data_IF_919588376037
#
_entry.id   IF_919588376037
#
_cell.length_a   1.000
_cell.length_b   1.000
_cell.length_c   1.000
_cell.angle_alpha   90.00
_cell.angle_beta   90.00
_cell.angle_gamma   90.00
#
_symmetry.space_group_name_H-M   'P 1'
#
loop_
_entity.id
_entity.type
_entity.pdbx_description
1 polymer ?
#
# COMPACT_ATOMS: atom_id res chain seq x y z
N UNK A 1 -10.03 -17.12 20.95
CA UNK A 1 -9.04 -16.33 20.97
C UNK A 1 -7.87 -17.58 20.78
N UNK A 2 -7.92 -18.10 19.16
CA UNK A 2 -6.82 -19.38 18.77
C UNK A 2 -5.73 -18.94 18.60
N UNK A 3 -4.18 -19.16 19.23
CA UNK A 3 -3.45 -18.51 18.64
C UNK A 3 -3.12 -19.15 17.43
N UNK A 4 -3.33 -18.51 16.22
CA UNK A 4 -2.32 -19.30 15.30
C UNK A 4 -1.25 -19.44 15.16
N UNK A 5 -1.16 -20.39 15.44
CA UNK A 5 1.02 -20.46 15.68
C UNK A 5 0.96 -19.92 14.24
N UNK A 6 1.54 -19.23 14.02
CA UNK A 6 2.54 -19.04 12.66
C UNK A 6 3.36 -19.80 12.35
N UNK A 7 3.18 -21.39 11.94
CA UNK A 7 4.27 -22.38 11.30
C UNK A 7 5.47 -21.49 10.32
N UNK A 8 5.35 -20.33 9.85
CA UNK A 8 6.23 -19.43 9.08
C UNK A 8 7.26 -18.94 9.84
N UNK A 9 6.81 -18.34 10.80
CA UNK A 9 7.70 -17.32 12.23
C UNK A 9 8.64 -18.59 12.93
N UNK A 10 7.75 -19.70 13.41
CA UNK A 10 9.23 -20.77 14.13
C UNK A 10 10.03 -21.36 12.99
N UNK A 11 9.75 -21.55 11.46
CA UNK A 11 10.36 -21.63 10.58
C UNK A 11 11.73 -21.00 10.78
N UNK A 12 11.94 -19.83 10.14
CA UNK A 12 12.90 -18.65 10.24
C UNK A 12 13.40 -19.12 11.46
N UNK A 13 13.54 -19.61 12.44
CA UNK A 13 13.83 -19.15 13.92
C UNK A 13 15.49 -20.51 13.92
N UNK A 14 14.46 -21.77 13.47
CA UNK A 14 15.24 -23.12 13.45
C UNK A 14 16.26 -23.12 12.82
N UNK A 15 16.20 -23.16 10.69
CA UNK A 15 16.80 -22.69 9.95
C UNK A 15 18.49 -21.90 10.04
N UNK A 16 18.68 -21.30 10.42
CA UNK A 16 19.33 -19.80 10.99
C UNK A 16 20.35 -20.08 11.56
N UNK A 17 20.60 -21.37 12.11
CA UNK A 17 22.00 -21.57 13.00
C UNK A 17 22.92 -22.75 13.33
N UNK A 18 22.49 -23.82 12.47
CA UNK A 18 23.93 -25.11 11.86
C UNK A 18 23.55 -25.91 11.48
N UNK A 19 22.99 -26.02 10.02
CA UNK A 19 22.95 -26.68 8.97
C UNK A 19 23.51 -26.57 7.56
N UNK A 20 25.08 -27.34 7.54
CA UNK A 20 26.17 -26.91 6.81
C UNK A 20 25.51 -27.39 5.15
N UNK A 21 24.70 -28.47 5.53
CA UNK A 21 23.90 -28.82 3.80
C UNK A 21 23.23 -28.12 3.27
N UNK A 22 23.50 -28.04 2.16
CA UNK A 22 22.70 -27.16 1.06
C UNK A 22 22.18 -28.20 0.00
N UNK A 23 22.58 -29.58 -0.30
CA UNK A 23 22.44 -29.99 -1.19
C UNK A 23 22.74 -31.75 -0.41
N UNK A 24 21.65 -32.88 -0.62
CA UNK A 24 21.98 -34.01 -0.03
C UNK A 24 21.55 -35.30 -1.65
N UNK A 25 22.24 -35.72 -1.36
CA UNK A 25 22.42 -37.00 -2.58
C UNK A 25 22.55 -38.40 -1.01
N UNK A 26 21.39 -39.11 -1.79
CA UNK A 26 21.46 -40.24 -0.85
C UNK A 26 21.38 -41.70 -1.70
N UNK A 27 21.82 -42.01 -1.38
CA UNK A 27 21.94 -43.69 -2.62
C UNK A 27 21.27 -44.92 -1.42
N UNK A 28 19.96 -45.16 -1.63
CA UNK A 28 18.96 -46.04 -1.24
C UNK A 28 19.73 -47.65 -1.44
N UNK A 29 19.03 -48.21 0.03
CA UNK A 29 19.19 -50.23 -0.37
C UNK A 29 18.04 -50.41 -1.62
N UNK A 30 18.69 -51.81 -2.16
CA UNK A 30 17.96 -52.52 -2.85
C UNK A 30 18.01 -54.11 -2.73
N UNK A 31 16.99 -54.45 -3.37
CA UNK A 31 17.12 -55.84 -3.16
C UNK A 31 17.93 -56.79 -4.19
N UNK A 32 19.18 -56.74 -3.68
CA UNK A 32 20.36 -57.56 -5.09
C UNK A 32 20.34 -58.83 -5.48
N UNK A 33 19.11 -59.42 -4.43
CA UNK A 33 19.51 -60.65 -5.31
C UNK A 33 18.10 -61.05 -5.93
N UNK A 34 18.08 -61.52 -7.39
CA UNK A 34 17.01 -61.12 -8.24
C UNK A 34 15.48 -62.00 -7.86
N UNK A 35 14.75 -61.25 -7.54
CA UNK A 35 12.96 -61.39 -6.76
C UNK A 35 12.09 -61.96 -8.28
N UNK A 36 11.82 -63.12 -8.41
CA UNK A 36 11.30 -63.59 -9.58
C UNK A 36 9.66 -63.36 -8.60
N UNK A 37 9.02 -63.05 -10.02
CA UNK A 37 7.37 -63.20 -9.85
C UNK A 37 6.45 -63.91 -11.07
N UNK A 38 5.55 -64.82 -10.41
CA UNK A 38 4.69 -65.59 -11.33
C UNK A 38 3.44 -65.67 -11.28
N UNK A 39 2.51 -64.75 -10.18
CA UNK A 39 1.27 -64.68 -9.91
C UNK A 39 0.76 -63.58 -9.83
N UNK A 40 -0.35 -63.47 -10.19
CA UNK A 40 -1.48 -62.24 -9.62
C UNK A 40 -1.32 -62.27 -8.65
N UNK A 41 -0.83 -60.58 -7.99
CA UNK A 41 -1.13 -60.11 -6.95
C UNK A 41 0.24 -60.15 -6.06
N UNK A 42 1.00 -61.18 -6.77
CA UNK A 42 2.52 -60.94 -5.92
C UNK A 42 3.05 -59.28 -5.86
N UNK A 43 3.46 -59.00 -4.69
CA UNK A 43 3.88 -57.84 -4.02
C UNK A 43 5.33 -57.94 -3.37
N UNK A 44 6.22 -57.27 -3.96
CA UNK A 44 7.14 -57.53 -3.97
C UNK A 44 8.07 -56.01 -3.82
N UNK A 45 9.25 -55.51 -2.44
CA UNK A 45 9.50 -54.61 -2.32
C UNK A 45 11.00 -54.18 -2.99
N UNK A 46 11.32 -53.67 -3.44
CA UNK A 46 12.04 -53.32 -4.54
C UNK A 46 13.35 -52.52 -3.94
N UNK A 47 13.49 -51.47 -3.33
CA UNK A 47 14.15 -50.79 -2.90
C UNK A 47 14.10 -49.45 -2.07
N UNK A 48 14.52 -49.29 -1.12
CA UNK A 48 14.12 -48.00 -0.23
C UNK A 48 15.64 -47.03 0.02
N UNK A 49 15.14 -46.11 0.18
CA UNK A 49 15.74 -44.63 0.31
C UNK A 49 15.35 -44.15 2.21
N UNK A 50 16.64 -44.33 2.59
CA UNK A 50 16.04 -43.02 4.10
C UNK A 50 16.48 -41.66 3.85
N UNK A 51 16.21 -40.94 3.97
CA UNK A 51 16.11 -39.13 3.69
C UNK A 51 15.93 -38.65 4.92
N UNK A 52 16.84 -37.91 5.68
CA UNK A 52 16.63 -37.30 6.62
C UNK A 52 17.03 -35.68 6.41
N UNK A 53 15.88 -34.67 6.57
CA UNK A 53 15.57 -33.46 5.93
C UNK A 53 15.77 -32.63 7.24
N UNK A 54 16.33 -33.07 8.50
CA UNK A 54 16.47 -32.59 9.84
C UNK A 54 17.40 -31.44 9.65
N UNK A 55 18.06 -31.16 8.69
CA UNK A 55 19.04 -30.13 8.33
C UNK A 55 18.90 -29.76 7.18
N UNK A 56 17.53 -29.42 6.37
CA UNK A 56 17.77 -28.76 5.29
C UNK A 56 16.29 -27.92 5.51
N UNK A 57 16.50 -26.49 5.19
CA UNK A 57 15.53 -25.83 4.83
C UNK A 57 14.60 -25.85 3.88
N UNK A 58 13.06 -25.89 4.01
CA UNK A 58 12.09 -25.98 3.13
C UNK A 58 12.58 -27.11 1.79
N UNK A 59 13.09 -28.18 2.47
CA UNK A 59 13.59 -29.54 1.28
C UNK A 59 12.57 -30.18 -0.21
N UNK A 60 13.00 -29.70 -0.57
CA UNK A 60 12.85 -30.93 -2.19
C UNK A 60 13.35 -31.87 -2.68
N UNK A 61 12.46 -32.99 -2.12
CA UNK A 61 13.17 -34.19 -2.47
C UNK A 61 12.90 -34.38 -3.38
N UNK A 62 13.98 -35.22 -4.26
CA UNK A 62 13.88 -35.83 -5.75
C UNK A 62 13.84 -37.01 -5.32
N UNK A 63 13.00 -37.99 -6.01
CA UNK A 63 13.13 -39.76 -5.94
C UNK A 63 13.55 -40.02 -7.38
N UNK A 64 14.67 -40.72 -7.74
CA UNK A 64 15.21 -41.69 -8.85
C UNK A 64 15.23 -43.34 -8.71
N UNK A 65 14.59 -43.69 -9.11
CA UNK A 65 14.06 -45.36 -9.03
C UNK A 65 14.41 -45.77 -11.04
N UNK A 66 15.25 -46.93 -10.69
CA UNK A 66 15.41 -47.59 -12.16
C UNK A 66 15.60 -49.20 -11.66
N UNK A 67 15.50 -49.92 -12.34
CA UNK A 67 15.27 -51.14 -12.23
C UNK A 67 15.61 -51.93 -13.46
N UNK A 68 16.29 -52.99 -13.24
CA UNK A 68 15.71 -53.35 -14.80
C UNK A 68 15.01 -55.38 -14.60
N UNK A 69 14.02 -55.60 -15.58
CA UNK A 69 13.69 -56.13 -15.55
C UNK A 69 13.82 -57.63 -16.83
N UNK A 70 14.14 -58.85 -15.80
CA UNK A 70 14.36 -60.10 -16.78
C UNK A 70 12.70 -60.63 -16.92
N UNK A 71 12.55 -61.10 -18.43
CA UNK A 71 11.41 -61.91 -19.08
C UNK A 71 11.94 -63.18 -19.13
N UNK A 72 11.18 -64.22 -18.31
CA UNK A 72 11.24 -66.05 -18.98
C UNK A 72 10.01 -65.91 -19.65
N UNK A 73 10.08 -66.45 -20.43
CA UNK A 73 8.54 -67.43 -21.38
C UNK A 73 8.87 -68.63 -21.05
N UNK A 74 7.50 -69.06 -20.41
CA UNK A 74 7.60 -70.70 -20.42
C UNK A 74 6.21 -71.18 -21.22
N UNK A 75 6.63 -71.16 -22.38
CA UNK A 75 5.56 -71.90 -23.54
C UNK A 75 5.41 -73.80 -23.36
N UNK A 76 4.38 -73.87 -23.10
CA UNK A 76 4.14 -75.37 -23.20
C UNK A 76 4.02 -75.63 -24.74
N UNK A 77 4.72 -76.85 -25.17
CA UNK A 77 4.64 -77.44 -26.74
C UNK A 77 3.16 -77.63 -27.21
N UNK A 78 2.32 -77.45 -26.51
CA UNK A 78 0.74 -77.47 -26.69
C UNK A 78 -0.22 -76.78 -27.32
N UNK A 79 0.35 -75.38 -26.76
CA UNK A 79 -0.81 -74.31 -26.59
C UNK A 79 -0.66 -73.24 -27.32
N UNK A 80 -1.94 -73.43 -28.63
CA UNK A 80 -2.10 -72.34 -29.89
C UNK A 80 -2.03 -71.28 -29.88
N UNK A 81 -1.36 -70.43 -28.44
CA UNK A 81 -1.34 -68.99 -28.40
C UNK A 81 0.21 -68.52 -27.70
N UNK A 82 0.77 -67.81 -28.99
CA UNK A 82 2.19 -67.41 -29.36
C UNK A 82 2.01 -66.18 -28.52
N UNK A 83 1.70 -65.66 -27.57
CA UNK A 83 1.53 -64.50 -27.05
C UNK A 83 2.02 -64.86 -25.31
N UNK A 84 2.85 -63.70 -25.06
CA UNK A 84 2.77 -63.78 -23.15
C UNK A 84 2.81 -62.58 -23.20
N UNK A 85 2.19 -62.27 -21.89
CA UNK A 85 1.50 -60.53 -21.65
C UNK A 85 2.00 -60.64 -19.83
N UNK A 86 2.87 -59.43 -19.80
CA UNK A 86 2.79 -58.91 -18.04
C UNK A 86 2.12 -57.71 -17.88
N UNK A 87 2.40 -57.20 -16.45
CA UNK A 87 1.88 -55.80 -16.12
C UNK A 87 1.73 -55.64 -14.51
N UNK A 88 2.97 -55.14 -14.61
CA UNK A 88 3.67 -54.50 -13.07
C UNK A 88 3.06 -53.21 -12.85
N UNK A 89 2.56 -53.00 -12.08
CA UNK A 89 2.24 -51.58 -11.11
C UNK A 89 3.54 -51.52 -9.99
N UNK A 90 3.96 -50.06 -10.37
CA UNK A 90 5.12 -49.93 -9.18
C UNK A 90 4.63 -48.57 -8.46
N UNK A 91 4.19 -49.08 -7.34
CA UNK A 91 4.04 -47.75 -6.35
C UNK A 91 4.80 -47.00 -5.43
N UNK A 92 5.45 -45.65 -5.61
CA UNK A 92 6.32 -45.35 -4.11
C UNK A 92 5.68 -44.57 -3.08
N UNK A 93 5.99 -45.19 -2.23
CA UNK A 93 5.56 -45.00 -0.92
C UNK A 93 6.87 -44.09 0.15
N UNK A 94 6.07 -43.12 0.94
CA UNK A 94 7.05 -42.41 2.05
C UNK A 94 6.42 -43.05 3.08
N UNK A 95 7.20 -43.31 4.16
CA UNK A 95 6.68 -43.31 5.61
C UNK A 95 7.59 -42.27 6.20
N UNK A 96 7.13 -41.62 7.03
CA UNK A 96 8.28 -40.60 8.16
C UNK A 96 7.36 -41.47 9.70
N UNK A 97 8.67 -40.63 10.26
CA UNK A 97 8.63 -41.33 11.81
C UNK A 97 7.50 -41.40 12.72
N UNK A 98 6.69 -40.32 12.41
CA UNK A 98 5.42 -40.28 13.07
C UNK A 98 4.10 -41.00 12.39
N UNK A 99 4.65 -41.29 11.09
CA UNK A 99 3.06 -42.20 10.16
C UNK A 99 3.03 -43.23 10.96
N UNK A 100 2.05 -43.87 10.91
CA UNK A 100 1.50 -45.40 11.12
C UNK A 100 1.55 -45.93 10.24
N UNK A 101 0.91 -45.31 9.30
CA UNK A 101 0.68 -46.23 7.42
C UNK A 101 1.65 -45.32 6.80
N UNK A 102 2.26 -45.98 5.46
CA UNK A 102 2.84 -45.27 4.70
C UNK A 102 2.11 -44.59 3.56
N UNK A 103 2.16 -43.48 3.03
CA UNK A 103 1.43 -43.21 2.50
C UNK A 103 2.27 -43.13 0.70
N UNK A 104 0.73 -43.55 -0.32
CA UNK A 104 1.23 -43.51 -1.69
C UNK A 104 1.65 -42.42 -1.97
N UNK A 105 2.51 -41.71 -2.84
CA UNK A 105 2.81 -40.83 -3.71
C UNK A 105 2.75 -40.99 -4.24
N UNK A 106 2.50 -41.56 -5.79
CA UNK A 106 2.57 -41.96 -7.24
C UNK A 106 2.90 -43.38 -7.25
N UNK A 107 2.50 -43.96 -8.94
CA UNK A 107 1.87 -45.29 -9.16
C UNK A 107 2.47 -45.28 -10.75
N UNK A 108 3.31 -46.26 -11.05
CA UNK A 108 3.41 -46.28 -12.46
C UNK A 108 3.03 -47.89 -13.24
N UNK A 109 2.71 -47.82 -14.23
CA UNK A 109 2.59 -49.28 -14.80
C UNK A 109 3.19 -49.76 -15.94
N UNK A 110 3.71 -50.65 -15.71
CA UNK A 110 4.71 -51.18 -16.96
C UNK A 110 3.86 -52.46 -17.70
N UNK A 111 4.05 -52.50 -18.69
CA UNK A 111 3.19 -53.36 -19.60
C UNK A 111 3.82 -54.21 -20.81
N UNK A 112 4.34 -54.56 -21.01
CA UNK A 112 5.02 -56.26 -22.07
C UNK A 112 4.34 -57.16 -22.64
N UNK A 113 4.27 -56.92 -24.12
CA UNK A 113 3.81 -58.05 -24.66
C UNK A 113 5.10 -58.55 -25.72
N UNK A 114 5.06 -59.55 -25.51
CA UNK A 114 6.26 -60.69 -25.55
C UNK A 114 5.84 -61.60 -26.86
N UNK A 115 5.78 -61.42 -27.98
CA UNK A 115 5.65 -61.92 -29.48
C UNK A 115 6.82 -63.55 -29.38
N UNK A 116 6.24 -64.65 -29.30
CA UNK A 116 7.38 -65.71 -29.61
C UNK A 116 7.69 -66.01 -31.07
N UNK A 117 8.71 -65.82 -31.88
CA UNK A 117 8.99 -66.39 -33.31
C UNK A 117 8.49 -67.94 -33.43
N UNK A 118 7.92 -68.29 -33.71
CA UNK A 118 7.83 -69.88 -34.58
C UNK A 118 9.06 -70.61 -34.30
N UNK A 119 9.18 -71.50 -33.37
CA UNK A 119 9.93 -72.77 -33.28
C UNK A 119 10.91 -72.08 -32.12
N UNK A 120 10.78 -71.02 -30.91
CA UNK A 120 11.98 -70.42 -29.86
C UNK A 120 11.12 -70.97 -28.82
N UNK A 121 11.66 -72.14 -28.05
CA UNK A 121 10.73 -72.42 -27.02
C UNK A 121 11.26 -71.77 -25.59
N UNK A 122 12.03 -70.99 -26.06
CA UNK A 122 12.74 -69.81 -24.44
C UNK A 122 12.95 -68.96 -25.08
N UNK A 123 12.51 -67.65 -24.99
CA UNK A 123 12.77 -66.01 -24.94
C UNK A 123 12.97 -65.56 -23.64
N UNK A 124 14.20 -65.11 -23.66
CA UNK A 124 14.99 -64.00 -22.36
C UNK A 124 15.13 -63.12 -22.77
N UNK A 125 14.22 -61.98 -22.76
CA UNK A 125 14.75 -60.35 -22.54
C UNK A 125 14.83 -59.54 -21.13
N UNK A 126 15.57 -58.85 -21.54
CA UNK A 126 15.50 -57.93 -20.65
C UNK A 126 15.59 -56.40 -20.55
N UNK A 127 14.33 -55.72 -20.25
CA UNK A 127 14.12 -54.08 -20.54
C UNK A 127 14.29 -53.51 -19.01
N UNK A 128 14.22 -52.05 -19.39
CA UNK A 128 14.81 -50.94 -17.85
C UNK A 128 13.44 -50.01 -17.60
N UNK A 129 13.03 -50.31 -16.64
CA UNK A 129 11.98 -49.01 -16.33
C UNK A 129 12.72 -48.30 -14.99
N UNK A 130 12.80 -47.06 -15.26
CA UNK A 130 13.37 -45.91 -14.77
C UNK A 130 12.37 -44.80 -14.61
N UNK A 131 12.07 -44.20 -13.37
CA UNK A 131 10.79 -43.16 -13.23
C UNK A 131 11.52 -42.26 -12.25
N UNK A 132 11.40 -40.98 -12.00
CA UNK A 132 11.56 -39.71 -11.27
C UNK A 132 9.96 -38.77 -10.81
N UNK A 133 10.22 -38.92 -9.45
CA UNK A 133 9.69 -38.28 -8.37
C UNK A 133 9.97 -36.55 -7.24
N UNK A 134 9.62 -36.07 -7.51
CA UNK A 134 9.63 -34.67 -6.69
C UNK A 134 8.42 -34.30 -5.67
N UNK A 135 9.01 -34.05 -4.91
CA UNK A 135 7.96 -33.80 -3.48
C UNK A 135 8.57 -32.51 -3.03
N UNK A 136 7.64 -31.39 -2.79
CA UNK A 136 8.27 -30.26 -2.11
C UNK A 136 7.16 -30.52 -0.77
N UNK A 137 7.87 -31.02 0.04
CA UNK A 137 6.85 -31.26 1.32
C UNK A 137 6.99 -30.24 2.46
N UNK A 138 5.93 -29.22 1.99
CA UNK A 138 5.74 -27.89 3.56
C UNK A 138 5.58 -28.62 4.22
N UNK A 139 5.50 -29.62 4.65
CA UNK A 139 4.46 -29.96 6.17
C UNK A 139 5.30 -30.93 7.38
N UNK A 140 6.49 -31.38 6.51
CA UNK A 140 6.93 -31.94 7.48
C UNK A 140 8.74 -31.91 7.29
N UNK A 141 9.07 -31.11 7.84
CA UNK A 141 10.81 -30.55 7.87
C UNK A 141 11.37 -31.08 9.32
N UNK A 142 10.65 -31.95 9.93
CA UNK A 142 11.88 -33.01 11.11
C UNK A 142 11.73 -34.09 11.15
N UNK A 143 11.35 -35.13 10.29
CA UNK A 143 11.05 -36.22 9.94
C UNK A 143 11.68 -36.94 9.16
N UNK A 144 12.46 -37.92 9.74
CA UNK A 144 13.41 -39.12 8.94
C UNK A 144 12.68 -39.79 8.45
N UNK A 145 12.29 -39.60 6.74
CA UNK A 145 11.32 -40.41 5.65
C UNK A 145 11.97 -41.72 5.35
N UNK A 146 11.47 -42.87 4.91
CA UNK A 146 11.78 -43.75 4.46
C UNK A 146 10.66 -44.03 2.67
N UNK A 147 10.97 -43.70 1.91
CA UNK A 147 10.87 -44.00 0.23
C UNK A 147 10.87 -45.55 -0.09
N UNK A 148 10.42 -46.00 -0.18
CA UNK A 148 10.59 -47.89 -1.29
C UNK A 148 9.30 -47.77 -2.03
N UNK A 149 9.90 -48.01 -3.04
CA UNK A 149 9.29 -48.95 -4.10
C UNK A 149 8.50 -50.55 -4.33
N UNK A 150 7.25 -50.69 -4.66
CA UNK A 150 6.39 -51.58 -4.36
C UNK A 150 6.25 -52.10 -5.74
N UNK A 151 6.76 -53.29 -6.18
CA UNK A 151 6.26 -53.67 -7.56
C UNK A 151 5.29 -54.51 -7.31
N UNK A 152 3.77 -54.75 -7.71
CA UNK A 152 3.01 -55.48 -8.00
C UNK A 152 2.51 -56.26 -9.48
N UNK A 153 3.15 -57.21 -9.51
CA UNK A 153 2.45 -58.15 -10.57
C UNK A 153 0.64 -58.09 -10.70
N UNK A 154 -0.02 -57.04 -11.74
CA UNK A 154 -1.63 -57.38 -11.79
C UNK A 154 -1.80 -58.13 -12.67
N UNK A 155 -0.88 -58.80 -14.00
CA UNK A 155 -1.39 -59.99 -15.01
C UNK A 155 0.08 -60.49 -15.45
N UNK A 156 -0.19 -61.56 -15.56
CA UNK A 156 1.19 -62.72 -15.82
C UNK A 156 0.44 -63.70 -16.41
N UNK A 157 0.74 -64.02 -17.91
CA UNK A 157 0.21 -64.67 -18.77
C UNK A 157 1.26 -65.39 -19.98
N UNK A 158 1.89 -66.60 -19.15
CA UNK A 158 2.80 -67.61 -19.77
C UNK A 158 3.94 -66.61 -19.54
N UNK A 159 4.21 -65.72 -18.65
CA UNK A 159 5.36 -65.14 -18.37
C UNK A 159 5.87 -65.02 -17.13
N UNK A 160 6.92 -64.99 -16.55
CA UNK A 160 8.03 -64.91 -15.14
C UNK A 160 8.70 -63.31 -15.17
N UNK A 161 8.32 -62.67 -14.46
CA UNK A 161 9.36 -61.34 -14.35
C UNK A 161 10.50 -61.73 -13.36
N UNK A 162 11.72 -61.19 -13.33
CA UNK A 162 12.38 -61.74 -12.38
C UNK A 162 12.86 -60.06 -12.47
N UNK A 163 12.73 -59.44 -11.08
CA UNK A 163 13.42 -57.87 -10.99
C UNK A 163 14.76 -57.54 -10.75
N UNK A 164 16.16 -57.05 -11.32
CA UNK A 164 17.41 -57.35 -11.24
C UNK A 164 17.64 -55.82 -11.05
N UNK A 165 18.65 -55.60 -10.45
CA UNK A 165 19.57 -54.77 -10.17
C UNK A 165 18.28 -53.16 -10.07
N UNK A 166 17.41 -53.60 -8.76
CA UNK A 166 16.90 -52.24 -8.56
C UNK A 166 17.57 -51.26 -8.23
N UNK A 167 17.59 -50.01 -8.07
CA UNK A 167 18.33 -49.08 -7.15
C UNK A 167 17.29 -47.46 -7.40
N UNK A 168 17.36 -46.85 -5.95
CA UNK A 168 16.58 -45.72 -5.71
C UNK A 168 17.81 -44.81 -4.76
N UNK A 169 17.45 -43.35 -5.71
CA UNK A 169 18.50 -42.05 -5.07
C UNK A 169 17.16 -41.16 -4.59
N UNK A 170 17.65 -40.36 -3.28
CA UNK A 170 16.84 -38.88 -3.16
C UNK A 170 18.02 -38.30 -3.50
N UNK A 171 17.93 -37.25 -4.59
CA UNK A 171 18.25 -35.63 -4.06
C UNK A 171 17.44 -34.52 -2.88
N UNK A 172 18.11 -34.22 -2.12
CA UNK A 172 17.29 -32.82 -1.36
C UNK A 172 18.20 -31.57 -1.73
N UNK A 173 17.66 -30.94 -1.55
CA UNK A 173 18.07 -28.86 -2.16
C UNK A 173 17.12 -28.29 -0.96
N UNK A 174 17.59 -27.06 -0.67
CA UNK A 174 16.80 -26.68 -0.18
C UNK A 174 16.29 -25.13 -0.77
N UNK A 175 14.95 -25.00 -0.97
CA UNK A 175 14.53 -23.88 -2.15
C UNK A 175 14.87 -22.05 -1.45
N UNK A 176 16.00 -22.04 -1.20
CA UNK A 176 16.52 -20.99 -0.64
C UNK A 176 16.06 -19.46 -1.44
N UNK A 177 16.24 -19.47 -2.50
CA UNK A 177 16.05 -18.66 -3.68
C UNK A 177 14.46 -17.62 -3.73
N UNK A 178 13.43 -18.88 -3.43
CA UNK A 178 12.46 -17.76 -2.69
C UNK A 178 12.53 -16.86 -2.29
N UNK A 179 12.92 -16.75 -0.69
CA UNK A 179 13.03 -16.49 0.34
C UNK A 179 14.25 -14.58 -0.32
N UNK A 180 14.96 -15.13 -0.31
CA UNK A 180 15.94 -13.69 -0.94
C UNK A 180 14.99 -13.11 -2.10
N UNK A 181 14.26 -13.46 -2.68
CA UNK A 181 13.23 -12.89 -3.58
C UNK A 181 12.44 -12.11 -3.14
N UNK A 182 11.56 -12.60 -1.88
CA UNK A 182 10.68 -12.18 -1.70
C UNK A 182 11.31 -10.80 -0.45
N UNK A 183 12.31 -11.31 0.57
CA UNK A 183 13.06 -10.27 0.77
C UNK A 183 13.44 -9.40 0.26
N UNK A 184 13.96 -8.87 -0.55
CA UNK A 184 14.20 -7.89 -1.68
C UNK A 184 12.94 -7.32 -2.50
N UNK A 185 12.12 -7.87 -2.75
CA UNK A 185 10.73 -6.93 -2.98
C UNK A 185 10.36 -6.42 -2.22
N UNK A 186 10.09 -7.14 -0.68
CA UNK A 186 9.35 -6.29 0.33
C UNK A 186 10.56 -5.23 0.60
N UNK A 187 11.58 -5.57 0.94
CA UNK A 187 12.43 -4.05 0.47
C UNK A 187 12.28 -3.16 -0.41
N UNK A 188 12.38 -3.37 -1.31
CA UNK A 188 11.42 -2.74 -2.39
C UNK A 188 10.27 -1.49 -2.25
N UNK A 189 9.60 -2.60 -2.25
CA UNK A 189 8.36 -2.05 -1.55
C UNK A 189 8.43 -1.14 -0.53
N UNK A 190 8.79 -1.48 0.61
CA UNK A 190 9.16 -0.47 1.73
C UNK A 190 9.59 1.06 1.20
N UNK A 191 10.86 0.77 0.58
CA UNK A 191 11.42 2.17 -0.26
C UNK A 191 10.61 3.06 -1.38
N UNK A 192 9.55 2.18 -1.90
CA UNK A 192 9.02 2.95 -3.09
C UNK A 192 7.82 3.72 -1.92
N UNK A 193 7.39 3.00 -0.89
CA UNK A 193 6.33 3.62 0.19
C UNK A 193 6.66 4.89 0.79
N UNK A 194 8.10 4.75 0.96
CA UNK A 194 8.37 5.78 2.10
C UNK A 194 8.64 6.88 0.69
N UNK A 195 9.65 6.59 0.19
CA UNK A 195 9.20 7.75 -1.44
C UNK A 195 8.66 8.33 -1.76
N UNK A 196 7.27 7.56 -1.57
CA UNK A 196 5.67 8.20 -1.54
C UNK A 196 5.66 9.11 -0.80
N UNK A 197 5.76 8.82 0.68
CA UNK A 197 5.47 9.17 1.91
C UNK A 197 5.86 10.42 1.84
N UNK A 198 7.32 11.03 1.42
CA UNK A 198 8.34 11.59 1.39
C UNK A 198 7.58 12.51 0.36
N UNK A 199 7.39 12.27 -0.79
CA UNK A 199 7.08 13.53 -1.71
C UNK A 199 5.59 13.62 -1.39
N UNK A 200 4.58 13.42 -1.08
CA UNK A 200 3.24 13.26 -0.13
C UNK A 200 3.59 14.53 0.68
N UNK A 201 4.68 14.61 1.66
CA UNK A 201 4.78 15.31 2.95
C UNK A 201 5.78 16.50 2.25
N UNK A 202 6.53 16.42 1.37
CA UNK A 202 7.02 17.64 0.35
C UNK A 202 5.67 18.53 0.00
N UNK A 203 5.23 18.08 -0.86
CA UNK A 203 3.90 18.13 -1.49
C UNK A 203 3.18 19.37 -0.81
N UNK A 204 2.41 18.42 0.50
CA UNK A 204 1.98 19.18 1.66
C UNK A 204 2.33 21.04 2.40
N UNK A 205 3.80 20.27 2.90
CA UNK A 205 4.65 21.57 3.18
C UNK A 205 4.66 22.76 2.27
N UNK A 206 4.42 22.83 1.14
CA UNK A 206 4.86 23.34 -0.18
C UNK A 206 3.44 24.28 -0.65
N UNK A 207 2.20 23.46 -0.34
CA UNK A 207 0.75 23.99 -0.30
C UNK A 207 0.78 24.68 0.91
N UNK A 208 0.89 24.44 2.05
CA UNK A 208 0.58 25.31 3.20
C UNK A 208 1.56 26.51 3.31
N UNK A 209 2.72 26.28 3.06
CA UNK A 209 3.79 27.74 2.45
C UNK A 209 3.04 28.49 1.98
N UNK A 210 2.49 28.30 0.79
CA UNK A 210 2.03 29.15 -0.22
C UNK A 210 0.76 29.07 0.33
N UNK A 211 -0.27 28.82 0.79
CA UNK A 211 -1.53 29.26 1.40
C UNK A 211 -1.06 30.49 2.28
N UNK A 212 -0.11 29.76 3.40
CA UNK A 212 0.16 30.89 4.76
C UNK A 212 0.59 32.43 3.85
N UNK A 213 1.58 32.66 2.50
CA UNK A 213 1.91 33.63 2.11
C UNK A 213 1.04 34.44 1.47
N UNK A 214 0.05 33.48 0.81
CA UNK A 214 -1.28 34.28 0.01
C UNK A 214 -2.01 35.15 1.55
N UNK A 215 -2.19 34.20 2.52
CA UNK A 215 -3.32 34.88 3.43
C UNK A 215 -2.47 36.00 4.16
N UNK A 216 -0.72 35.97 4.18
CA UNK A 216 -0.16 37.09 5.28
C UNK A 216 -0.07 38.54 4.15
N UNK A 217 -0.50 37.74 2.65
CA UNK A 217 -0.36 39.15 1.93
C UNK A 217 -1.40 39.78 1.62
N UNK A 218 -2.35 39.55 1.78
CA UNK A 218 -4.19 39.50 2.08
C UNK A 218 -4.73 40.33 3.09
N UNK A 219 -4.08 40.06 4.80
CA UNK A 219 -3.93 40.64 5.70
C UNK A 219 -3.02 42.13 5.61
N UNK A 220 -2.19 42.24 4.97
CA UNK A 220 -1.24 43.15 4.61
C UNK A 220 -1.83 44.31 3.47
N UNK A 221 -2.24 43.32 2.81
CA UNK A 221 -3.20 44.82 1.88
C UNK A 221 -4.29 45.28 2.56
N UNK A 222 -4.89 44.27 3.32
CA UNK A 222 -6.39 44.67 4.30
C UNK A 222 -6.02 45.55 5.13
N UNK A 223 -4.78 46.02 6.05
CA UNK A 223 -4.62 46.77 6.79
C UNK A 223 -4.28 48.14 6.17
N UNK A 224 -3.55 47.82 4.86
CA UNK A 224 -2.92 49.00 4.50
C UNK A 224 -4.14 49.86 3.87
N UNK A 225 -5.37 49.01 3.49
CA UNK A 225 -6.27 49.76 2.79
C UNK A 225 -7.25 50.37 3.88
N UNK A 226 -7.54 50.16 5.24
CA UNK A 226 -8.05 50.11 6.29
C UNK A 226 -6.97 51.59 7.05
N UNK A 227 -5.91 51.29 6.55
CA UNK A 227 -4.65 52.56 7.33
C UNK A 227 -5.33 53.60 6.14
N UNK A 228 -5.39 53.65 4.92
CA UNK A 228 -5.79 54.44 3.89
C UNK A 228 -6.89 55.32 4.02
N UNK A 229 -7.91 54.48 4.23
CA UNK A 229 -9.72 54.58 4.63
C UNK A 229 -9.48 55.88 5.98
N UNK A 230 -8.85 55.34 7.17
CA UNK A 230 -8.87 56.13 8.25
C UNK A 230 -8.28 57.72 7.88
N UNK A 231 -7.19 57.46 7.01
CA UNK A 231 -6.22 58.81 7.10
C UNK A 231 -7.03 59.83 5.74
N UNK A 232 -7.71 58.83 5.09
CA UNK A 232 -8.96 60.10 4.28
C UNK A 232 -10.31 60.52 4.74
N UNK A 233 -10.40 59.44 5.84
CA UNK A 233 -11.74 59.88 6.58
C UNK A 233 -11.31 61.15 7.72
N UNK A 234 -9.99 61.23 8.35
CA UNK A 234 -9.49 62.18 9.24
C UNK A 234 -9.25 63.48 8.45
N UNK A 235 -8.57 63.59 6.98
CA UNK A 235 -8.45 64.51 6.38
C UNK A 235 -9.85 65.03 5.64
N UNK A 236 -11.06 64.37 5.75
CA UNK A 236 -12.05 64.86 5.49
C UNK A 236 -12.84 65.46 6.48
N UNK A 237 -13.05 65.05 7.91
CA UNK A 237 -13.37 66.12 8.64
C UNK A 237 -12.49 66.91 8.83
N UNK A 238 -11.12 66.96 9.05
CA UNK A 238 -10.49 68.25 9.24
C UNK A 238 -11.31 69.42 7.93
N UNK A 239 -11.01 69.17 7.17
CA UNK A 239 -11.72 69.77 6.03
C UNK A 239 -13.03 70.31 6.20
N UNK A 240 -14.06 69.46 6.90
CA UNK A 240 -15.10 69.64 6.84
C UNK A 240 -15.52 71.00 8.23
N UNK A 241 -14.47 70.70 9.09
CA UNK A 241 -14.10 71.53 10.33
C UNK A 241 -13.75 72.58 10.38
N UNK A 242 -12.62 73.10 8.78
CA UNK A 242 -12.59 74.14 8.60
C UNK A 242 -13.19 74.87 7.80
N UNK A 243 -14.45 74.35 6.90
CA UNK A 243 -15.40 74.57 6.60
C UNK A 243 -16.33 75.36 7.34
N UNK A 244 -16.77 74.42 8.33
CA UNK A 244 -17.93 75.19 9.32
C UNK A 244 -17.23 76.29 10.20
N UNK A 245 -16.26 75.90 10.66
CA UNK A 245 -15.40 77.02 10.99
C UNK A 245 -15.17 78.52 10.12
N UNK A 246 -14.74 78.89 9.48
CA UNK A 246 -15.13 79.59 8.24
C UNK A 246 -16.66 80.47 8.15
N UNK A 247 -17.50 79.41 7.72
CA UNK A 247 -19.22 80.07 8.11
C UNK A 247 -19.44 80.77 9.40
N UNK A 248 -18.72 79.69 10.30
CA UNK A 248 -19.26 80.63 11.90
C UNK A 248 -18.79 82.19 11.93
N UNK A 249 -17.37 81.54 11.61
CA UNK A 249 -16.75 83.34 11.30
C UNK A 249 -17.12 84.08 10.34
N UNK A 250 -18.10 83.67 8.88
CA UNK A 250 -18.62 84.98 8.28
C UNK A 250 -20.26 85.39 8.99
N UNK A 251 -20.90 84.23 9.35
CA UNK A 251 -22.17 84.31 10.14
C UNK A 251 -21.89 85.47 11.40
N UNK A 252 -21.01 85.14 11.88
CA UNK A 252 -20.30 86.41 12.61
C UNK A 252 -20.11 88.05 12.49
N UNK A 253 -19.30 87.80 11.52
CA UNK A 253 -19.03 88.72 10.61
C UNK A 253 -20.12 89.92 10.52
N UNK A 254 -20.87 88.91 9.69
CA UNK A 254 -22.25 89.10 8.78
C UNK A 254 -23.68 89.64 9.70
N UNK A 255 -23.24 89.05 11.36
CA UNK A 255 -23.95 89.67 12.53
C UNK A 255 -23.59 90.73 13.05
N UNK A 256 -22.60 90.88 13.29
CA UNK A 256 -21.78 92.25 14.10
C UNK A 256 -22.14 93.14 13.17
N UNK A 257 -21.83 92.92 11.69
CA UNK A 257 -22.43 94.29 10.62
C UNK A 257 -23.90 94.88 10.49
N UNK A 258 -24.66 93.74 10.68
CA UNK A 258 -26.08 93.66 10.66
C UNK A 258 -26.37 94.54 12.19
N UNK A 259 -25.71 94.36 12.89
CA UNK A 259 -25.93 94.91 14.69
C UNK A 259 -25.17 96.33 14.73
N UNK A 260 -23.98 96.52 13.77
CA UNK A 260 -23.69 97.90 13.36
C UNK A 260 -24.88 98.87 12.65
N UNK A 261 -24.98 98.22 11.53
CA UNK A 261 -26.24 99.17 10.83
C UNK A 261 -27.20 99.56 11.38
N UNK A 262 -27.95 98.65 12.42
CA UNK A 262 -29.14 99.15 13.45
C UNK A 262 -28.76 99.47 14.37
N UNK A 263 -28.06 99.83 15.30
CA UNK A 263 -27.25 100.88 16.15
C UNK A 263 -26.97 102.45 15.57
N UNK A 264 -26.55 102.19 14.17
CA UNK A 264 -26.01 103.14 13.59
C UNK A 264 -27.79 103.77 13.52
N UNK A 265 -28.26 103.27 12.70
CA UNK A 265 -29.88 103.95 12.35
C UNK A 265 -30.73 104.16 13.78
N UNK A 266 -30.80 103.68 14.86
CA UNK A 266 -31.24 103.95 16.26
C UNK A 266 -30.79 105.02 16.56
N UNK A 267 -28.93 105.04 16.31
CA UNK A 267 -28.36 106.53 16.73
C UNK A 267 -29.26 107.86 15.83
N UNK A 268 -29.22 107.48 14.61
CA UNK A 268 -29.51 108.67 13.62
C UNK A 268 -31.25 108.99 13.78
N UNK A 269 -32.00 107.91 14.24
CA UNK A 269 -33.92 107.97 14.53
C UNK A 269 -33.87 108.82 16.18
N UNK A 270 -32.45 108.70 16.93
CA UNK A 270 -32.73 109.48 18.37
C UNK A 270 -32.30 110.70 17.69
N UNK A 271 -31.90 111.27 16.85
CA UNK A 271 -30.77 112.28 16.63
C UNK A 271 -31.47 113.16 16.13
N UNK A 272 -32.30 112.09 15.21
CA UNK A 272 -33.52 112.99 14.00
C UNK A 272 -35.10 113.42 15.27
N UNK A 273 -35.12 112.49 16.00
CA UNK A 273 -36.33 113.21 17.33
C UNK A 273 -35.70 113.97 18.16
N UNK A 274 -34.11 114.19 18.57
CA UNK A 274 -33.50 115.41 19.48
C UNK A 274 -34.15 116.66 18.61
N UNK A 275 -33.80 116.46 17.41
CA UNK A 275 -33.61 117.79 16.41
C UNK A 275 -34.78 117.79 16.08
N UNK A 276 -36.34 117.40 15.82
CA UNK A 276 -37.53 117.68 16.21
C UNK A 276 -38.03 118.27 17.52
N UNK A 277 -37.44 117.47 18.74
CA UNK A 277 -37.96 118.41 19.89
C UNK A 277 -37.52 119.35 20.05
N UNK A 278 -36.03 119.66 19.29
CA UNK A 278 -35.04 121.50 19.85
C UNK A 278 -35.71 121.77 18.92
N UNK A 279 -36.32 121.82 17.81
CA UNK A 279 -37.18 122.59 16.61
C UNK A 279 -38.54 122.78 17.65
N UNK A 280 -39.45 122.08 17.86
CA UNK A 280 -40.05 122.10 19.01
C UNK A 280 -39.89 123.26 20.35
N UNK A 281 -38.91 123.42 21.22
CA UNK A 281 -38.91 123.87 21.97
C UNK A 281 -38.14 125.29 21.50
N UNK A 282 -37.39 125.77 20.24
CA UNK A 282 -37.43 126.95 19.60
C UNK A 282 -38.85 127.40 19.20
N UNK A 283 -39.36 126.29 18.46
CA UNK A 283 -40.73 127.11 18.27
C UNK A 283 -41.32 128.19 19.47
N UNK A 284 -41.14 127.13 20.43
CA UNK A 284 -42.02 127.75 21.69
C UNK A 284 -41.15 128.75 22.19
N UNK A 285 -39.66 128.96 21.95
CA UNK A 285 -39.02 130.45 22.21
C UNK A 285 -39.36 131.35 21.23
N UNK A 286 -39.00 131.02 19.70
CA UNK A 286 -39.76 132.30 19.44
C UNK A 286 -41.52 132.59 19.43
N UNK A 287 -42.19 131.94 19.63
CA UNK A 287 -43.44 132.24 19.87
C UNK A 287 -43.35 133.19 21.04
N UNK A 288 -42.64 133.09 22.25
CA UNK A 288 -42.47 133.57 23.11
C UNK A 288 -41.98 135.26 22.93
N UNK A 289 -40.80 135.27 21.79
CA UNK A 289 -40.31 136.40 21.21
C UNK A 289 -40.72 137.03 20.58
N UNK A 290 -41.53 136.80 19.55
CA UNK A 290 -42.76 137.32 18.70
C UNK A 290 -43.87 137.68 19.42
N UNK A 291 -43.97 137.43 20.81
CA UNK A 291 -45.19 137.91 21.63
C UNK A 291 -44.58 139.43 22.32
N UNK A 292 -43.49 139.51 21.88
CA UNK A 292 -42.42 140.42 22.96
C UNK A 292 -42.28 141.53 21.94
N UNK A 293 -42.04 141.64 20.79
CA UNK A 293 -42.14 142.50 19.63
C UNK A 293 -43.14 143.39 19.05
N UNK A 294 -44.69 143.06 19.44
CA UNK A 294 -45.79 143.81 18.94
C UNK A 294 -46.17 145.15 19.99
N UNK A 295 -45.36 144.95 20.84
CA UNK A 295 -45.65 146.23 21.93
C UNK A 295 -44.62 147.53 22.00
N UNK A 296 -43.25 147.52 21.23
CA UNK A 296 -42.52 148.57 21.54
C UNK A 296 -42.19 149.39 20.30
N UNK A 297 -43.22 150.42 19.20
CA UNK A 297 -42.58 151.56 18.67
C UNK A 297 -43.93 152.15 18.31
N UNK A 298 -44.53 152.79 19.61
CA UNK A 298 -45.20 153.91 19.53
C UNK A 298 -44.89 154.80 20.51
N UNK A 299 -44.36 156.08 20.05
CA UNK A 299 -43.67 157.24 20.09
C UNK A 299 -42.66 158.09 19.12
#
# INVERSE_FOLDING_TARGET
MSDRFDYREHHRRKCRRDCPKKILLICGNSVSSGVTTHKRGDRIRLASVFVDTSCVCRPIVKIEFSNNIRFETDFDDKCKKEEAQIRIRYDLFRKCKREFTPQLLDTWIFEREIESEKGKIELTTTDTVSFHFCSNNEAHFDERCEYFVVATTEEAENAKATFLKSAISAFVQDDFEEDEKEEKEHHHRREEEEHRRRKEREHCRREEEERCRREEEEHRRRKEREHYRREEEERCRREEEYRRRKEREHHRREEEERCRREEEEHRRRKEREHRRKEGRRERKRNHIDDFYWEFDFNI
#
